data_IF_762209754767
#
_entry.id   IF_762209754767
#
_cell.length_a   1.000
_cell.length_b   1.000
_cell.length_c   1.000
_cell.angle_alpha   90.00
_cell.angle_beta   90.00
_cell.angle_gamma   90.00
#
_symmetry.space_group_name_H-M   'P 1'
#
loop_
_entity.id
_entity.type
_entity.pdbx_description
1 polymer ?
#
# COMPACT_ATOMS: atom_id res chain seq x y z
N UNK A 1 -27.19 0.61 24.00
CA UNK A 1 -26.60 -0.74 23.25
C UNK A 1 -25.00 -0.89 23.86
N UNK A 2 -24.40 -1.26 24.09
CA UNK A 2 -22.94 -1.44 24.55
C UNK A 2 -22.19 -1.96 22.57
N UNK A 3 -21.68 -1.32 22.52
CA UNK A 3 -22.18 -0.89 20.70
C UNK A 3 -20.46 -2.21 20.98
N UNK A 4 -20.33 -2.76 20.94
CA UNK A 4 -18.76 -3.46 20.57
C UNK A 4 -18.15 -2.71 19.43
N UNK A 5 -16.83 -1.84 19.85
CA UNK A 5 -15.76 -1.74 18.71
C UNK A 5 -15.37 -2.62 18.07
N UNK A 6 -15.76 -2.28 16.70
CA UNK A 6 -15.36 -3.00 15.54
C UNK A 6 -14.23 -2.92 15.07
N UNK A 7 -12.80 -4.00 15.03
CA UNK A 7 -11.49 -4.06 14.64
C UNK A 7 -11.21 -3.98 13.45
N UNK A 8 -11.21 -3.30 13.03
CA UNK A 8 -9.98 -3.27 11.18
C UNK A 8 -8.80 -4.07 11.49
N UNK A 9 -8.97 -5.20 11.75
CA UNK A 9 -7.41 -6.26 10.96
C UNK A 9 -6.62 -5.64 9.64
N UNK A 10 -5.58 -5.76 9.41
CA UNK A 10 -5.45 -5.64 8.33
C UNK A 10 -3.79 -6.70 8.61
N UNK A 11 -3.78 -7.73 7.52
CA UNK A 11 -3.03 -8.97 7.58
C UNK A 11 -2.76 -8.24 6.36
N UNK A 12 -1.62 -7.46 6.37
CA UNK A 12 -0.65 -7.26 5.29
C UNK A 12 1.11 -7.59 5.19
N UNK A 13 1.54 -8.52 5.02
CA UNK A 13 2.91 -7.91 4.96
C UNK A 13 3.62 -7.64 3.37
N UNK A 14 4.16 -6.53 3.83
CA UNK A 14 5.00 -5.71 2.75
C UNK A 14 6.46 -6.41 3.13
N UNK A 15 6.84 -7.25 2.32
CA UNK A 15 7.74 -7.38 1.60
C UNK A 15 8.98 -6.44 1.18
N UNK A 16 9.56 -5.43 1.72
CA UNK A 16 11.10 -4.79 1.68
C UNK A 16 11.27 -4.98 0.12
N UNK A 17 10.96 -3.80 -0.21
CA UNK A 17 11.21 -4.08 -1.98
C UNK A 17 12.56 -3.49 -1.32
N UNK A 18 13.36 -4.71 -2.19
CA UNK A 18 14.68 -5.10 -2.48
C UNK A 18 14.91 -4.33 -4.19
N UNK A 19 15.05 -3.12 -4.27
CA UNK A 19 15.53 -3.25 -5.74
C UNK A 19 17.34 -3.03 -6.11
N UNK A 20 17.96 -4.41 -5.53
CA UNK A 20 18.93 -4.82 -5.25
C UNK A 20 19.79 -5.34 -6.58
N UNK A 21 19.73 -4.49 -7.85
CA UNK A 21 19.95 -4.43 -9.41
C UNK A 21 21.54 -5.61 -9.34
N UNK A 22 20.97 -6.86 -9.21
CA UNK A 22 21.89 -7.61 -9.25
C UNK A 22 21.48 -9.09 -10.93
N UNK A 23 21.97 -8.72 -11.79
CA UNK A 23 22.13 -9.22 -13.16
C UNK A 23 22.00 -8.43 -14.28
N UNK A 24 22.20 -9.00 -15.04
CA UNK A 24 21.97 -8.46 -16.63
C UNK A 24 21.04 -8.04 -17.19
N UNK A 25 20.08 -7.43 -16.88
CA UNK A 25 18.74 -6.84 -16.90
C UNK A 25 19.48 -5.23 -17.14
N UNK A 26 18.69 -5.12 -18.34
CA UNK A 26 18.72 -3.54 -18.72
C UNK A 26 18.27 -2.47 -18.00
N UNK A 27 18.67 -1.10 -17.53
CA UNK A 27 17.83 -0.35 -17.41
C UNK A 27 16.49 0.00 -17.71
N UNK A 28 15.70 0.43 -16.36
CA UNK A 28 14.13 0.61 -16.18
C UNK A 28 14.50 1.74 -18.00
N UNK A 29 12.66 1.37 -18.07
CA UNK A 29 12.02 2.41 -19.28
C UNK A 29 11.78 3.55 -18.23
N UNK A 30 11.20 4.57 -19.39
CA UNK A 30 10.35 5.84 -18.85
C UNK A 30 9.11 5.07 -18.80
N UNK A 31 8.33 4.59 -19.16
CA UNK A 31 6.96 3.73 -18.90
C UNK A 31 7.05 3.25 -17.71
N UNK A 32 7.81 2.08 -17.17
CA UNK A 32 7.84 1.27 -16.59
C UNK A 32 8.15 1.84 -15.03
N UNK A 33 9.40 2.96 -15.33
CA UNK A 33 9.27 3.95 -14.00
C UNK A 33 7.77 4.99 -13.58
N UNK A 34 7.11 5.32 -14.93
CA UNK A 34 6.04 6.61 -14.54
C UNK A 34 4.95 5.32 -14.10
N UNK A 35 4.88 4.02 -14.34
CA UNK A 35 4.04 3.05 -13.85
C UNK A 35 3.87 2.98 -12.72
N UNK A 36 5.11 2.60 -12.06
CA UNK A 36 5.48 2.26 -10.62
C UNK A 36 5.41 3.60 -9.83
N UNK A 37 5.67 4.84 -10.04
CA UNK A 37 5.51 6.38 -9.37
C UNK A 37 4.06 6.45 -9.28
N UNK A 38 3.24 6.28 -10.43
CA UNK A 38 1.69 6.15 -10.56
C UNK A 38 1.35 5.48 -9.50
N UNK A 39 1.60 3.94 -9.11
CA UNK A 39 1.13 2.91 -8.36
C UNK A 39 1.56 3.30 -7.02
N UNK A 40 2.49 3.61 -6.88
CA UNK A 40 2.99 3.85 -5.32
C UNK A 40 2.15 5.36 -5.44
N UNK A 41 1.84 5.75 -5.50
CA UNK A 41 1.20 7.35 -5.36
C UNK A 41 -0.67 6.57 -4.85
N UNK A 42 -0.84 5.83 -5.76
CA UNK A 42 -1.95 4.88 -5.98
C UNK A 42 -2.55 4.16 -4.39
N UNK A 43 -1.57 3.52 -4.42
CA UNK A 43 -1.51 2.89 -2.78
C UNK A 43 -1.45 3.43 -1.64
N UNK A 44 -0.82 4.89 -1.74
CA UNK A 44 -0.63 5.89 -0.18
C UNK A 44 -2.38 6.40 -0.46
N UNK A 45 -2.69 6.88 -1.63
CA UNK A 45 -4.37 7.60 -1.80
C UNK A 45 -5.44 6.52 -1.23
N UNK A 46 -5.12 5.16 -1.77
CA UNK A 46 -6.22 4.75 -1.15
C UNK A 46 -5.86 4.28 0.84
N UNK A 47 -4.79 4.24 1.03
CA UNK A 47 -4.66 4.03 2.38
C UNK A 47 -5.01 5.36 3.23
N UNK A 48 -5.06 6.45 2.40
CA UNK A 48 -5.40 7.93 3.09
C UNK A 48 -7.01 7.71 2.92
N UNK A 49 -7.20 7.20 1.90
CA UNK A 49 -9.00 7.05 2.41
C UNK A 49 -9.39 6.26 3.17
N UNK A 50 -9.11 4.84 3.14
CA UNK A 50 -9.35 4.47 4.73
C UNK A 50 -9.03 5.03 5.71
N UNK A 51 -7.94 5.41 6.00
CA UNK A 51 -7.96 6.14 7.37
C UNK A 51 -8.96 7.40 7.80
N UNK A 52 -9.30 8.12 6.57
CA UNK A 52 -9.98 9.02 7.11
C UNK A 52 -11.56 8.20 7.05
N UNK A 53 -12.07 7.21 6.82
CA UNK A 53 -13.12 6.69 7.06
C UNK A 53 -13.35 5.84 8.64
N UNK A 54 -12.06 5.53 8.43
CA UNK A 54 -11.64 4.71 10.16
C UNK A 54 -12.25 5.81 11.04
N UNK A 55 -11.31 7.41 10.87
CA UNK A 55 -11.31 8.16 12.00
C UNK A 55 -12.79 8.49 12.34
N UNK A 56 -13.73 8.85 11.23
CA UNK A 56 -14.68 9.45 10.85
C UNK A 56 -15.89 8.88 11.55
N UNK A 57 -15.80 7.63 11.55
CA UNK A 57 -16.23 6.48 11.98
C UNK A 57 -15.99 5.89 13.57
N UNK A 58 -15.04 6.71 13.80
CA UNK A 58 -14.40 6.43 15.58
C UNK A 58 -14.22 4.45 15.53
N UNK A 59 -13.71 4.32 14.43
CA UNK A 59 -13.41 2.59 14.44
C UNK A 59 -11.64 2.53 15.35
N UNK A 60 -11.82 1.46 16.06
CA UNK A 60 -10.17 0.74 16.00
C UNK A 60 -9.31 0.43 15.60
N UNK A 61 -8.76 1.52 14.34
CA UNK A 61 -7.49 0.46 14.18
C UNK A 61 -6.59 -0.37 14.88
N UNK A 62 -6.45 -1.55 14.49
CA UNK A 62 -5.24 -2.09 15.02
C UNK A 62 -3.45 -1.73 14.59
N UNK A 63 -2.74 -2.09 15.58
CA UNK A 63 -1.52 -1.37 15.52
C UNK A 63 -0.72 -1.71 14.02
N UNK A 64 -1.34 -3.08 13.43
CA UNK A 64 -0.63 -3.60 11.77
C UNK A 64 -1.47 -2.47 10.72
N UNK A 65 -2.72 -1.77 11.16
CA UNK A 65 -3.39 -0.40 10.13
C UNK A 65 -2.24 0.57 10.43
N UNK A 66 -2.03 0.84 11.62
CA UNK A 66 -0.98 2.31 11.69
C UNK A 66 0.49 2.49 11.33
N UNK A 67 1.31 0.98 11.66
CA UNK A 67 2.14 0.61 10.71
C UNK A 67 3.02 0.82 9.49
N UNK A 68 1.30 0.52 8.77
CA UNK A 68 1.40 -0.02 7.22
C UNK A 68 1.24 1.34 6.83
N UNK A 69 1.15 3.01 7.20
CA UNK A 69 1.36 4.12 6.91
C UNK A 69 2.58 4.34 6.52
N UNK A 70 3.76 3.96 7.80
CA UNK A 70 5.10 4.24 7.40
C UNK A 70 5.24 3.43 6.54
N UNK A 71 4.96 2.19 6.59
CA UNK A 71 5.90 0.82 5.83
C UNK A 71 5.50 1.58 3.96
N UNK A 72 4.46 2.33 3.94
CA UNK A 72 3.74 2.75 2.59
C UNK A 72 5.00 4.02 2.15
N UNK A 73 5.17 4.76 3.11
CA UNK A 73 5.79 5.73 3.20
C UNK A 73 7.22 5.49 2.77
N UNK A 74 7.42 4.32 3.72
CA UNK A 74 9.23 4.13 3.42
C UNK A 74 9.09 3.76 2.26
N UNK A 75 8.49 2.21 1.59
CA UNK A 75 8.44 1.69 0.22
C UNK A 75 8.28 2.91 -0.81
N UNK A 76 7.45 4.10 -0.58
CA UNK A 76 7.39 5.01 -1.70
C UNK A 76 8.47 6.01 -1.99
N UNK A 77 9.36 6.23 -0.71
CA UNK A 77 10.74 6.57 -0.47
C UNK A 77 12.01 6.15 -1.27
N UNK A 78 11.86 5.08 -0.98
CA UNK A 78 12.86 3.51 -1.23
C UNK A 78 12.63 3.72 -2.68
N UNK A 79 11.44 3.33 -3.05
CA UNK A 79 11.17 2.92 -4.99
C UNK A 79 11.33 4.70 -5.40
N UNK A 80 10.81 5.61 -4.90
CA UNK A 80 11.34 6.92 -5.74
C UNK A 80 13.02 7.65 -5.89
N UNK A 81 13.88 7.04 -4.42
CA UNK A 81 15.09 7.49 -5.01
C UNK A 81 15.92 6.30 -5.63
N UNK A 82 15.56 4.85 -6.10
CA UNK A 82 16.31 3.91 -6.49
C UNK A 82 15.72 4.00 -7.93
N UNK A 83 14.90 4.04 -7.64
CA UNK A 83 14.11 4.01 -9.31
C UNK A 83 15.10 4.20 -10.70
N UNK A 84 15.83 5.27 -10.27
CA UNK A 84 16.59 5.78 -11.22
C UNK A 84 17.81 4.95 -11.76
N UNK A 85 18.17 4.29 -11.08
CA UNK A 85 18.86 3.40 -10.88
C UNK A 85 18.65 2.02 -11.05
N UNK A 86 17.46 1.46 -11.13
CA UNK A 86 16.93 0.26 -11.28
C UNK A 86 16.93 -0.39 -12.34
N UNK A 87 16.71 -1.42 -12.49
CA UNK A 87 16.85 -2.43 -13.59
C UNK A 87 15.35 -2.67 -13.86
N UNK A 88 14.74 -3.10 -15.44
CA UNK A 88 13.62 -3.00 -15.55
C UNK A 88 12.71 -4.34 -15.01
N UNK A 89 13.54 -5.28 -14.51
CA UNK A 89 13.16 -6.80 -14.17
C UNK A 89 13.11 -6.69 -12.84
N UNK A 90 13.87 -5.71 -11.85
CA UNK A 90 13.36 -4.99 -10.65
C UNK A 90 12.86 -4.26 -10.58
N UNK A 91 12.03 -3.38 -10.96
CA UNK A 91 11.13 -2.42 -11.73
C UNK A 91 9.75 -3.28 -11.56
N UNK A 92 9.30 -4.36 -12.38
CA UNK A 92 8.12 -4.74 -12.69
C UNK A 92 8.16 -5.87 -11.02
N UNK A 93 9.05 -6.10 -10.71
CA UNK A 93 9.01 -7.38 -9.62
C UNK A 93 8.58 -6.02 -8.40
N UNK A 94 8.78 -5.26 -8.60
CA UNK A 94 8.33 -4.04 -7.62
C UNK A 94 6.97 -3.44 -7.82
N UNK A 95 6.91 -3.58 -9.01
CA UNK A 95 5.13 -3.24 -9.73
C UNK A 95 4.05 -4.11 -9.14
N UNK A 96 4.14 -5.32 -9.40
CA UNK A 96 4.23 -6.71 -8.87
C UNK A 96 3.24 -6.58 -7.30
N UNK A 97 4.35 -6.27 -6.43
CA UNK A 97 4.14 -6.14 -5.20
C UNK A 97 2.94 -5.25 -5.22
N UNK A 98 3.54 -3.67 -5.55
CA UNK A 98 2.51 -2.83 -5.58
C UNK A 98 0.84 -2.88 -5.84
N UNK A 99 0.98 -3.69 -7.23
CA UNK A 99 -0.30 -3.98 -7.48
C UNK A 99 -0.72 -4.89 -6.37
N UNK A 100 -0.24 -5.70 -5.98
CA UNK A 100 -1.04 -6.90 -4.44
C UNK A 100 -1.22 -5.69 -3.74
N UNK A 101 -0.13 -4.87 -3.02
CA UNK A 101 -0.73 -4.05 -2.23
C UNK A 101 -2.14 -3.00 -2.48
N UNK A 102 -2.01 -2.68 -3.56
CA UNK A 102 -3.42 -1.96 -4.08
C UNK A 102 -4.53 -3.13 -3.93
N UNK A 103 -4.75 -4.03 -4.29
CA UNK A 103 -5.66 -4.99 -4.13
C UNK A 103 -6.06 -5.50 -2.54
N UNK A 104 -5.15 -5.46 -1.75
CA UNK A 104 -5.25 -5.98 -0.57
C UNK A 104 -5.69 -4.60 0.27
N UNK A 105 -5.33 -3.43 -0.27
CA UNK A 105 -6.06 -2.15 0.18
C UNK A 105 -7.56 -1.56 -0.25
N UNK A 106 -7.83 -2.22 -1.22
CA UNK A 106 -8.94 -2.18 -1.73
C UNK A 106 -10.05 -2.94 -1.28
N UNK A 107 -9.42 -4.59 -0.89
CA UNK A 107 -10.60 -5.78 0.18
C UNK A 107 -10.98 -4.86 1.60
N UNK A 108 -9.37 -3.97 2.20
CA UNK A 108 -9.65 -2.92 3.71
C UNK A 108 -11.00 -2.31 3.43
N UNK A 109 -10.36 -1.83 2.41
CA UNK A 109 -11.52 -0.70 1.95
C UNK A 109 -13.04 -1.17 2.07
N UNK A 110 -13.31 -1.85 1.00
CA UNK A 110 -14.48 -2.89 1.07
C UNK A 110 -14.68 -3.21 2.55
N UNK A 111 -14.05 -3.96 3.76
CA UNK A 111 -14.45 -4.44 4.88
C UNK A 111 -14.70 -3.32 5.67
N UNK A 112 -13.96 -1.91 5.55
CA UNK A 112 -14.14 -0.59 6.21
C UNK A 112 -15.68 -0.34 5.91
N UNK A 113 -15.51 -0.17 4.69
CA UNK A 113 -17.05 0.87 3.82
C UNK A 113 -18.35 -0.13 4.37
N UNK A 114 -18.14 -1.94 4.46
CA UNK A 114 -19.42 -2.28 5.00
C UNK A 114 -19.80 -2.25 6.15
N UNK A 115 -18.35 -2.42 7.51
CA UNK A 115 -18.75 -2.34 8.76
C UNK A 115 -19.20 -0.87 9.32
N UNK A 116 -19.00 0.21 8.27
CA UNK A 116 -19.49 1.59 8.87
C UNK A 116 -20.87 1.30 8.66
N UNK A 117 -21.50 0.34 7.24
CA UNK A 117 -22.37 0.46 6.83
C UNK A 117 -23.70 -0.49 7.84
N UNK A 118 -22.85 -1.47 7.97
CA UNK A 118 -23.56 -2.46 9.46
C UNK A 118 -23.68 -1.43 10.34
N UNK A 119 -23.43 -0.51 10.78
CA UNK A 119 -23.26 0.46 11.94
C UNK A 119 -24.46 1.41 12.19
N UNK A 120 -25.07 1.46 11.23
CA UNK A 120 -26.05 2.53 10.74
C UNK A 120 -27.24 2.07 10.69
#
# INVERSE_FOLDING_TARGET
>A
MSGKLKKVICMMCISMLFLNGCGKSDAITAETKAKVESQTDKALELYADIEKVVEANHLEADKEFTDMKKQLTDMATEVKGKLAQAKEEDAKLALQEIDGIIDNLTKVKNYVDKTVSDAK
#
